data_IF_201833487538
#
_entry.id   IF_201833487538
#
_cell.length_a   1.000
_cell.length_b   1.000
_cell.length_c   1.000
_cell.angle_alpha   90.00
_cell.angle_beta   90.00
_cell.angle_gamma   90.00
#
_symmetry.space_group_name_H-M   'P 1'
#
loop_
_entity.id
_entity.type
_entity.pdbx_description
1 polymer ?
#
# COMPACT_ATOMS: atom_id res chain seq x y z
N UNK A 1 17.17 23.95 -14.33
CA UNK A 1 16.72 22.43 -14.55
C UNK A 1 16.55 22.12 -12.96
N UNK A 2 16.79 22.40 -12.15
CA UNK A 2 16.33 21.63 -10.83
C UNK A 2 14.97 22.33 -10.44
N UNK A 3 14.22 23.33 -10.50
CA UNK A 3 12.98 23.94 -10.61
C UNK A 3 11.63 23.12 -11.69
N UNK A 4 12.37 22.79 -12.47
CA UNK A 4 11.56 21.85 -14.02
C UNK A 4 11.13 19.95 -13.01
N UNK A 5 12.18 19.60 -12.47
CA UNK A 5 12.88 18.21 -11.79
C UNK A 5 12.33 18.20 -10.75
N UNK A 6 11.80 19.14 -10.02
CA UNK A 6 10.60 19.38 -8.47
C UNK A 6 9.51 19.62 -8.85
N UNK A 7 8.65 20.00 -9.71
CA UNK A 7 7.54 20.23 -10.10
C UNK A 7 7.35 18.69 -11.13
N UNK A 8 8.21 18.23 -11.75
CA UNK A 8 7.39 17.32 -12.25
C UNK A 8 7.47 15.75 -11.05
N UNK A 9 8.32 15.97 -9.76
CA UNK A 9 8.30 15.01 -8.65
C UNK A 9 7.05 15.69 -7.86
N UNK A 10 6.83 17.08 -7.82
CA UNK A 10 5.32 17.17 -7.10
C UNK A 10 4.17 16.84 -7.71
N UNK A 11 3.89 16.88 -9.52
CA UNK A 11 2.95 16.38 -10.05
C UNK A 11 2.93 14.83 -10.08
N UNK A 12 4.15 14.27 -9.87
CA UNK A 12 4.43 12.77 -10.17
C UNK A 12 3.43 12.12 -8.74
N UNK A 13 3.70 12.84 -7.53
CA UNK A 13 3.47 12.52 -6.29
C UNK A 13 1.71 12.91 -5.91
N UNK A 14 1.55 14.09 -6.49
CA UNK A 14 -0.19 13.99 -6.93
C UNK A 14 -0.74 13.37 -7.86
N UNK A 15 -0.25 12.69 -8.75
CA UNK A 15 -0.87 11.70 -9.52
C UNK A 15 -0.75 10.48 -8.48
N UNK A 16 -0.10 9.99 -7.95
CA UNK A 16 0.11 8.45 -7.29
C UNK A 16 -0.99 8.84 -5.98
N UNK A 17 -0.76 10.11 -4.84
CA UNK A 17 -1.68 10.16 -3.84
C UNK A 17 -3.13 9.87 -4.79
N UNK A 18 -3.37 10.64 -5.81
CA UNK A 18 -4.94 10.45 -6.34
C UNK A 18 -5.22 9.19 -7.08
N UNK A 19 -4.64 8.64 -7.21
CA UNK A 19 -4.69 7.13 -8.17
C UNK A 19 -4.56 5.86 -6.64
N UNK A 20 -3.84 6.23 -5.36
CA UNK A 20 -3.97 5.50 -4.08
C UNK A 20 -4.96 5.66 -3.32
N UNK A 21 -5.91 7.05 -3.36
CA UNK A 21 -7.00 7.48 -2.84
C UNK A 21 -8.24 6.38 -3.68
N UNK A 22 -8.33 6.80 -4.93
CA UNK A 22 -9.29 5.89 -5.65
C UNK A 22 -9.06 4.03 -6.00
N UNK A 23 -8.03 4.05 -5.87
CA UNK A 23 -8.02 2.10 -5.53
C UNK A 23 -8.03 1.76 -4.28
N UNK A 24 -7.66 2.61 -2.90
CA UNK A 24 -8.11 2.50 -1.64
C UNK A 24 -9.78 2.66 -1.50
N UNK A 25 -10.31 3.03 -2.58
CA UNK A 25 -11.80 3.47 -2.59
C UNK A 25 -12.40 2.39 -3.05
N UNK A 26 -11.75 1.48 -4.19
CA UNK A 26 -12.04 0.55 -4.74
C UNK A 26 -12.10 -0.96 -3.90
N UNK A 27 -11.17 -0.73 -3.34
CA UNK A 27 -10.91 -1.95 -2.24
C UNK A 27 -12.04 -1.59 -1.03
N UNK A 28 -12.21 -0.84 -0.50
CA UNK A 28 -12.94 -0.02 0.47
C UNK A 28 -14.31 -0.98 0.16
N UNK A 29 -14.98 0.13 -1.10
CA UNK A 29 -16.11 -0.75 -1.85
C UNK A 29 -16.33 -1.98 -2.12
N UNK A 30 -15.29 -2.84 -1.99
CA UNK A 30 -15.43 -4.02 -2.12
C UNK A 30 -16.11 -4.61 -0.65
N UNK A 31 -15.19 -4.60 0.22
CA UNK A 31 -15.47 -5.13 1.33
C UNK A 31 -16.82 -4.43 2.29
N UNK A 32 -17.07 -3.46 1.59
CA UNK A 32 -19.06 -2.89 1.99
C UNK A 32 -19.49 -3.71 1.29
N UNK A 33 -19.85 -3.97 0.22
CA UNK A 33 -20.66 -4.61 -0.57
C UNK A 33 -20.62 -6.63 -0.32
N UNK A 34 -19.97 -7.12 0.19
CA UNK A 34 -19.45 -8.31 0.36
C UNK A 34 -20.06 -8.60 1.55
N UNK A 35 -20.28 -7.88 2.48
CA UNK A 35 -21.55 -8.52 4.08
C UNK A 35 -22.89 -8.21 3.23
N UNK A 36 -23.26 -8.27 1.71
CA UNK A 36 -24.30 -8.74 1.11
C UNK A 36 -24.46 -10.31 1.21
N UNK A 37 -25.51 -11.11 1.73
CA UNK A 37 -25.59 -12.31 1.84
C UNK A 37 -25.82 -13.54 0.63
N UNK A 38 -25.59 -13.29 -0.40
CA UNK A 38 -26.24 -14.22 -1.87
C UNK A 38 -25.36 -14.70 -2.75
N UNK A 39 -23.80 -14.47 -2.61
CA UNK A 39 -22.52 -14.24 -3.37
C UNK A 39 -22.37 -15.53 -3.53
N UNK A 40 -21.83 -16.53 -5.14
CA UNK A 40 -21.38 -17.78 -4.73
C UNK A 40 -20.17 -17.73 -4.47
N UNK A 41 -19.91 -18.94 -3.27
CA UNK A 41 -18.59 -19.75 -2.88
C UNK A 41 -17.62 -18.97 -4.01
N UNK A 42 -16.98 -19.54 -4.97
CA UNK A 42 -16.30 -19.46 -6.38
C UNK A 42 -16.07 -18.04 -6.37
N UNK A 43 -17.24 -17.01 -6.82
CA UNK A 43 -17.37 -15.86 -6.69
C UNK A 43 -16.49 -15.37 -5.46
N UNK A 44 -16.81 -15.37 -4.80
CA UNK A 44 -15.95 -14.92 -3.08
C UNK A 44 -14.74 -14.99 -3.14
N UNK A 45 -14.24 -16.68 -3.63
CA UNK A 45 -12.76 -16.90 -3.35
C UNK A 45 -12.06 -15.80 -5.00
N UNK A 46 -12.59 -15.75 -5.74
CA UNK A 46 -12.25 -15.35 -7.01
C UNK A 46 -11.81 -13.76 -6.51
N UNK A 47 -12.89 -12.77 -5.95
CA UNK A 47 -12.71 -11.69 -5.35
C UNK A 47 -11.63 -11.71 -4.42
N UNK A 48 -11.82 -12.79 -3.24
CA UNK A 48 -10.60 -12.21 -2.16
C UNK A 48 -9.34 -12.52 -2.72
N UNK A 49 -8.88 -13.74 -4.00
CA UNK A 49 -7.69 -13.38 -5.02
C UNK A 49 -7.66 -12.04 -5.50
N UNK A 50 -8.64 -11.50 -6.25
CA UNK A 50 -8.28 -10.07 -6.35
C UNK A 50 -8.04 -9.06 -5.55
N UNK A 51 -8.03 -9.07 -4.40
CA UNK A 51 -7.91 -8.18 -3.26
C UNK A 51 -6.79 -8.26 -2.74
N UNK A 52 -5.99 -9.78 -2.61
CA UNK A 52 -4.85 -9.79 -2.70
C UNK A 52 -3.95 -9.15 -3.11
N UNK A 53 -4.12 -9.56 -4.67
CA UNK A 53 -3.22 -9.45 -5.62
C UNK A 53 -3.30 -7.60 -5.53
N UNK A 54 -4.22 -6.94 -5.33
CA UNK A 54 -4.42 -5.75 -5.52
C UNK A 54 -3.50 -5.12 -4.39
N UNK A 55 -3.84 -5.43 -3.18
CA UNK A 55 -3.19 -4.75 -2.02
C UNK A 55 -1.70 -5.20 -2.11
N UNK A 56 -1.18 -6.61 -2.82
CA UNK A 56 0.19 -6.67 -3.18
C UNK A 56 0.89 -5.73 -4.10
N UNK A 57 0.15 -5.33 -5.70
CA UNK A 57 0.39 -4.54 -6.24
C UNK A 57 1.01 -3.27 -5.41
N UNK A 58 -0.31 -2.75 -4.45
CA UNK A 58 -0.02 -1.40 -3.70
C UNK A 58 1.17 -1.41 -2.92
N UNK A 59 1.74 -2.50 -2.47
CA UNK A 59 2.22 -2.76 -1.41
C UNK A 59 3.87 -2.54 -2.25
N UNK A 60 3.95 -3.15 -3.40
CA UNK A 60 4.94 -2.54 -4.20
C UNK A 60 5.22 -1.37 -5.23
N UNK A 61 4.46 -0.70 -5.14
CA UNK A 61 4.53 0.74 -5.74
C UNK A 61 5.13 1.42 -4.25
N UNK A 62 4.49 1.26 -3.11
CA UNK A 62 4.49 1.82 -2.08
C UNK A 62 6.28 1.85 -2.13
N UNK A 63 6.48 0.42 -1.91
CA UNK A 63 8.22 -0.03 -1.82
C UNK A 63 9.08 0.83 -2.63
N UNK A 64 8.49 0.52 -3.88
CA UNK A 64 9.60 1.27 -4.85
C UNK A 64 9.75 2.91 -4.88
N UNK A 65 8.80 3.77 -4.24
CA UNK A 65 8.64 5.32 -4.17
C UNK A 65 9.53 5.21 -2.63
N UNK A 66 9.23 4.32 -1.61
CA UNK A 66 9.85 4.35 -0.61
C UNK A 66 11.43 4.19 -0.98
N UNK A 67 12.14 3.45 -1.82
CA UNK A 67 12.80 2.95 -2.18
C UNK A 67 13.93 4.37 -2.97
N UNK A 68 12.88 4.79 -3.90
CA UNK A 68 13.73 6.21 -4.40
C UNK A 68 13.73 7.37 -3.81
N UNK A 69 12.58 7.16 -3.02
CA UNK A 69 13.00 8.71 -2.28
C UNK A 69 14.14 8.66 -0.83
N UNK A 70 13.75 7.40 -0.77
CA UNK A 70 14.89 7.26 0.51
C UNK A 70 16.59 7.80 -0.25
N UNK A 71 16.24 6.86 -1.34
CA UNK A 71 17.65 6.88 -2.35
C UNK A 71 18.30 8.66 -2.58
N UNK A 72 16.66 9.13 -3.31
CA UNK A 72 17.40 10.59 -3.29
C UNK A 72 17.81 11.61 -1.55
N UNK A 73 17.05 11.27 -0.74
CA UNK A 73 17.09 12.03 0.45
C UNK A 73 19.05 11.86 0.56
N UNK A 74 19.60 10.27 0.34
CA UNK A 74 20.92 10.21 0.42
C UNK A 74 21.73 11.82 -0.56
N UNK A 75 21.36 11.75 -1.56
CA UNK A 75 22.52 12.14 -2.38
C UNK A 75 21.87 13.95 -2.71
N UNK A 76 20.78 14.51 -2.13
CA UNK A 76 20.06 15.63 -2.51
C UNK A 76 19.87 16.62 -0.88
N UNK A 77 20.20 15.60 0.45
CA UNK A 77 19.98 16.59 1.74
C UNK A 77 19.02 17.53 2.06
N UNK A 78 17.64 17.17 1.53
CA UNK A 78 16.26 17.66 1.78
C UNK A 78 15.36 17.35 2.38
N UNK A 79 15.20 17.75 3.69
CA UNK A 79 14.23 17.17 4.63
C UNK A 79 13.13 17.37 3.96
N UNK A 80 12.46 18.39 3.01
CA UNK A 80 10.97 18.49 2.34
C UNK A 80 10.76 17.22 0.96
N UNK A 81 11.80 16.46 1.44
CA UNK A 81 10.83 15.64 0.00
C UNK A 81 10.37 13.57 0.78
N UNK A 82 9.37 13.99 1.06
CA UNK A 82 8.56 12.45 2.13
C UNK A 82 7.28 12.51 1.01
N UNK A 83 8.11 11.28 0.09
CA UNK A 83 6.70 10.32 -0.52
C UNK A 83 5.47 10.07 0.21
N UNK A 84 5.29 10.15 1.41
CA UNK A 84 4.31 10.07 2.70
C UNK A 84 3.63 10.95 3.76
N UNK A 85 3.46 12.23 3.00
CA UNK A 85 3.05 13.28 4.07
C UNK A 85 1.18 13.37 3.54
N UNK A 86 0.57 12.88 3.40
CA UNK A 86 -0.39 12.53 3.32
C UNK A 86 -1.26 11.48 4.74
N UNK A 87 -2.08 12.61 5.30
CA UNK A 87 -2.46 11.74 6.31
C UNK A 87 -3.79 10.73 6.05
N UNK A 88 -4.55 12.02 5.26
CA UNK A 88 -5.59 11.08 4.76
C UNK A 88 -5.42 9.75 3.89
N UNK A 89 -4.45 9.28 3.25
CA UNK A 89 -4.06 8.36 2.93
C UNK A 89 -4.01 7.34 3.71
N UNK A 90 -3.29 7.62 5.14
CA UNK A 90 -2.95 6.83 5.97
C UNK A 90 -4.14 6.60 6.89
N UNK A 91 -5.24 7.16 6.88
CA UNK A 91 -6.69 7.13 7.80
C UNK A 91 -7.37 6.02 6.84
N UNK A 92 -7.30 6.27 5.05
CA UNK A 92 -7.77 5.41 4.36
C UNK A 92 -7.07 3.64 4.78
N UNK A 93 -6.01 3.74 4.48
CA UNK A 93 -5.60 2.25 4.94
C UNK A 93 -5.04 1.99 6.14
N UNK A 94 -5.64 2.64 6.87
CA UNK A 94 -5.96 2.05 8.49
C UNK A 94 -7.93 1.43 8.12
N UNK A 95 -8.11 2.58 7.92
CA UNK A 95 -9.40 1.82 7.55
C UNK A 95 -9.44 0.27 6.87
N UNK A 96 -8.99 0.17 5.53
CA UNK A 96 -8.93 -0.80 4.82
C UNK A 96 -8.19 -1.94 5.79
N UNK A 97 -7.51 -1.54 6.80
CA UNK A 97 -6.87 -2.74 7.48
C UNK A 97 -7.97 -3.48 8.50
N UNK A 98 -8.63 -2.46 9.15
CA UNK A 98 -10.10 -2.54 9.89
C UNK A 98 -10.74 -3.55 9.31
N UNK A 99 -11.00 -3.23 8.23
CA UNK A 99 -12.53 -4.38 7.10
C UNK A 99 -11.41 -5.29 6.66
N UNK A 100 -10.40 -5.66 6.47
CA UNK A 100 -9.57 -6.86 6.36
C UNK A 100 -10.06 -7.78 7.73
N UNK A 101 -9.54 -6.98 8.87
CA UNK A 101 -9.50 -7.91 9.90
C UNK A 101 -10.92 -8.45 10.32
N UNK A 102 -12.36 -7.49 9.91
CA UNK A 102 -13.49 -7.89 10.14
C UNK A 102 -14.12 -8.84 8.46
N UNK A 103 -13.32 -8.77 7.85
CA UNK A 103 -13.79 -9.47 6.96
C UNK A 103 -13.71 -11.26 6.98
N UNK A 104 -15.21 -12.05 6.54
CA UNK A 104 -14.73 -13.38 6.88
C UNK A 104 -14.17 -14.07 5.70
N UNK A 105 -13.12 -14.41 5.81
CA UNK A 105 -12.25 -14.79 4.34
C UNK A 105 -13.00 -16.68 4.50
N UNK A 106 -12.82 -16.78 2.74
CA UNK A 106 -12.91 -18.22 2.69
C UNK A 106 -11.38 -18.80 2.63
N UNK A 107 -10.96 -17.93 2.53
CA UNK A 107 -9.34 -18.64 2.75
C UNK A 107 -8.23 -18.18 3.57
N UNK A 108 -7.79 -18.77 4.34
CA UNK A 108 -6.87 -18.36 5.66
C UNK A 108 -5.75 -17.59 5.13
N UNK A 109 -5.51 -18.29 3.99
CA UNK A 109 -3.99 -17.70 3.25
C UNK A 109 -4.52 -16.32 2.63
N UNK A 110 -5.68 -16.35 1.97
CA UNK A 110 -5.69 -14.73 1.87
C UNK A 110 -5.98 -13.81 3.18
N UNK A 111 -6.60 -14.25 4.09
CA UNK A 111 -6.34 -13.28 5.43
C UNK A 111 -5.26 -12.90 5.61
N UNK A 112 -4.40 -14.23 5.97
CA UNK A 112 -2.53 -13.77 6.32
C UNK A 112 -2.04 -12.77 5.71
N UNK A 113 -2.16 -13.19 3.91
CA UNK A 113 -1.13 -12.53 3.06
C UNK A 113 -1.94 -10.51 3.01
N UNK A 114 -3.39 -10.73 3.02
CA UNK A 114 -4.02 -9.46 3.09
C UNK A 114 -3.50 -8.65 4.23
N UNK A 115 -3.42 -9.44 5.49
CA UNK A 115 -3.59 -8.40 6.85
C UNK A 115 -1.30 -8.05 7.10
N UNK A 116 -1.09 -8.93 6.32
CA UNK A 116 0.34 -8.83 6.14
C UNK A 116 0.69 -7.72 5.25
N UNK A 117 -0.06 -7.56 4.00
CA UNK A 117 0.44 -6.58 3.79
C UNK A 117 -0.12 -5.43 3.56
N UNK A 118 -1.12 -4.96 4.53
CA UNK A 118 -1.82 -4.00 4.51
C UNK A 118 -0.92 -3.41 6.07
N UNK A 119 -0.46 -4.05 6.63
CA UNK A 119 0.36 -3.89 8.28
C UNK A 119 1.94 -3.24 7.30
N UNK A 120 2.60 -4.20 6.15
CA UNK A 120 3.76 -3.32 5.23
C UNK A 120 3.41 -2.17 4.94
N UNK A 121 2.40 -1.86 4.66
CA UNK A 121 1.68 -0.79 3.46
C UNK A 121 1.67 0.63 4.84
N UNK A 122 1.09 0.40 5.86
CA UNK A 122 1.15 1.34 7.02
C UNK A 122 2.52 1.88 7.51
N UNK A 123 3.49 0.89 7.77
CA UNK A 123 4.56 0.68 7.85
C UNK A 123 5.83 1.93 6.93
N UNK A 124 5.19 2.14 5.75
CA UNK A 124 5.83 3.24 5.22
C UNK A 124 5.20 4.51 5.64
N UNK A 125 4.23 4.70 5.89
CA UNK A 125 4.03 6.08 6.46
C UNK A 125 4.28 6.27 8.19
N UNK A 126 4.23 5.44 8.64
CA UNK A 126 4.74 5.59 10.09
C UNK A 126 6.10 5.67 10.16
N UNK A 127 7.20 5.15 9.21
CA UNK A 127 8.62 5.08 9.68
C UNK A 127 8.91 6.55 9.05
N UNK A 128 8.36 7.51 8.06
CA UNK A 128 8.38 8.75 7.99
C UNK A 128 8.34 9.43 8.53
N UNK A 129 6.96 9.46 9.64
CA UNK A 129 5.98 10.42 10.83
C UNK A 129 7.23 9.90 11.76
N UNK A 130 8.13 9.04 12.43
CA UNK A 130 9.00 8.41 13.32
C UNK A 130 10.30 9.51 12.95
N UNK A 131 10.71 9.32 11.74
CA UNK A 131 12.15 10.18 10.95
C UNK A 131 11.87 11.75 11.78
N UNK A 132 10.78 12.61 11.38
CA UNK A 132 10.57 13.47 11.87
C UNK A 132 10.71 13.70 13.08
N UNK A 133 10.52 12.60 14.27
CA UNK A 133 10.12 12.93 15.97
C UNK A 133 12.13 12.29 16.40
N UNK A 134 12.50 11.38 15.24
CA UNK A 134 13.74 10.67 15.85
C UNK A 134 15.04 11.44 14.54
N UNK A 135 15.75 12.23 15.22
CA UNK A 135 16.52 12.40 15.41
C UNK A 135 17.80 11.96 16.35
N UNK A 136 17.26 10.92 17.10
CA UNK A 136 17.55 10.56 18.06
C UNK A 136 16.87 8.56 18.12
N UNK A 137 17.60 7.82 17.85
CA UNK A 137 17.78 6.40 17.97
C UNK A 137 16.82 5.84 17.94
N UNK A 138 15.97 5.28 16.91
CA UNK A 138 15.08 4.32 16.75
C UNK A 138 15.03 3.44 15.40
N UNK A 139 15.95 2.75 14.67
CA UNK A 139 15.83 2.29 13.52
C UNK A 139 14.48 1.43 13.20
N UNK A 140 13.71 2.31 12.43
CA UNK A 140 12.70 1.21 12.01
C UNK A 140 12.60 0.41 10.78
N UNK A 141 12.97 -0.96 11.35
CA UNK A 141 13.52 -1.79 10.30
C UNK A 141 12.12 -2.37 9.24
N UNK A 142 12.30 -1.62 8.29
CA UNK A 142 11.18 -2.52 6.91
C UNK A 142 11.93 -3.52 6.31
N UNK A 143 10.86 -4.40 6.36
CA UNK A 143 11.66 -5.52 6.21
C UNK A 143 10.84 -5.88 4.38
N UNK A 144 11.81 -6.51 3.51
CA UNK A 144 11.62 -6.00 2.38
C UNK A 144 11.11 -7.95 1.97
N UNK A 145 10.62 -8.45 1.76
CA UNK A 145 10.10 -9.80 0.81
C UNK A 145 10.36 -10.06 -0.36
N UNK A 146 11.55 -10.35 -1.06
CA UNK A 146 11.67 -10.05 -2.68
C UNK A 146 11.10 -11.43 -2.96
N UNK A 147 10.64 -11.84 -2.59
CA UNK A 147 9.62 -12.70 -3.41
C UNK A 147 9.07 -12.32 -4.97
N UNK A 148 9.50 -12.46 -6.53
CA UNK A 148 8.56 -12.07 -7.00
C UNK A 148 7.28 -12.99 -7.07
N UNK A 149 6.02 -11.72 -6.94
CA UNK A 149 4.78 -12.49 -6.84
C UNK A 149 4.62 -12.77 -8.68
N UNK A 150 4.06 -14.03 -9.19
CA UNK A 150 4.11 -14.31 -10.59
C UNK A 150 3.06 -13.20 -11.04
N UNK A 151 2.93 -12.84 -12.18
CA UNK A 151 2.66 -12.20 -13.13
C UNK A 151 1.65 -12.18 -12.90
N UNK A 152 0.53 -11.06 -12.86
CA UNK A 152 -1.09 -11.50 -12.62
C UNK A 152 -1.71 -11.44 -14.23
N UNK A 153 -0.98 -11.68 -14.87
CA UNK A 153 -1.89 -12.19 -16.14
C UNK A 153 -1.43 -13.50 -16.40
N UNK A 154 -0.74 -14.16 -15.29
CA UNK A 154 -0.82 -16.05 -15.61
C UNK A 154 -1.69 -16.33 -13.92
N UNK A 155 -2.12 -15.75 -13.15
CA UNK A 155 -3.59 -16.06 -12.11
C UNK A 155 -4.50 -16.57 -12.43
N UNK A 156 -4.34 -17.15 -13.98
CA UNK A 156 -5.56 -17.76 -14.27
C UNK A 156 -5.69 -19.27 -15.28
N UNK A 157 -4.26 -19.74 -15.06
CA UNK A 157 -4.10 -21.09 -15.51
C UNK A 157 -3.41 -22.41 -14.34
N UNK A 158 -4.29 -21.67 -13.39
CA UNK A 158 -4.09 -22.90 -12.17
C UNK A 158 -5.69 -23.39 -11.70
#
# INVERSE_FOLDING_TARGET
MQKQEQLKLAQGSLNFSSFIHSFAQFLITYFERHQMKDIPKEELLKCEMQVTQSLLLIEKMHMLLYLYFSTLRSYYSSEEITPFNNGEILEVFMQMKNLIIQHPFQLEEHRIISEKTITQILSYYIAETTQEISHKDELTIVTFTLSPLPPPWLAHQL
#
